data_IF_859759468441
#
_entry.id   IF_859759468441
#
_cell.length_a   1.000
_cell.length_b   1.000
_cell.length_c   1.000
_cell.angle_alpha   90.00
_cell.angle_beta   90.00
_cell.angle_gamma   90.00
#
_symmetry.space_group_name_H-M   'P 1'
#
loop_
_entity.id
_entity.type
_entity.pdbx_description
1 polymer ?
#
# COMPACT_ATOMS: atom_id res chain seq x y z
N UNK A 1 -17.51 -1.52 -1.69
CA UNK A 1 -16.16 -2.25 -1.68
C UNK A 1 -15.49 -1.67 -0.62
N UNK A 2 -14.24 -2.54 0.01
CA UNK A 2 -14.01 -2.57 1.13
C UNK A 2 -12.41 -1.90 0.92
N UNK A 3 -12.15 -0.93 1.22
CA UNK A 3 -10.45 -0.53 1.47
C UNK A 3 -9.55 -1.22 2.70
N UNK A 4 -8.63 -1.88 2.41
CA UNK A 4 -7.45 -1.98 3.32
C UNK A 4 -6.37 -1.40 3.23
N UNK A 5 -5.60 -0.92 4.47
CA UNK A 5 -4.53 0.10 4.56
C UNK A 5 -3.55 -0.80 5.82
N UNK A 6 -2.58 -0.46 5.99
CA UNK A 6 -2.28 -1.06 7.56
C UNK A 6 -0.66 0.01 8.02
N UNK A 7 0.28 0.07 7.25
CA UNK A 7 1.15 0.81 7.74
C UNK A 7 2.10 2.16 6.98
N UNK A 8 2.49 2.88 7.43
CA UNK A 8 3.38 3.83 6.56
C UNK A 8 2.68 4.90 6.06
N UNK A 9 2.42 6.18 5.36
CA UNK A 9 2.46 7.11 5.46
C UNK A 9 0.86 7.29 4.16
N UNK A 10 0.67 5.92 3.96
CA UNK A 10 -0.74 5.88 2.86
C UNK A 10 -1.63 5.81 3.42
N UNK A 11 -1.69 4.69 5.10
CA UNK A 11 -2.90 4.48 5.87
C UNK A 11 -2.82 6.05 6.10
N UNK A 12 -2.49 7.02 6.28
CA UNK A 12 -3.29 8.08 6.46
C UNK A 12 -3.70 9.13 5.64
N UNK A 13 -2.85 8.45 4.16
CA UNK A 13 -3.81 9.36 3.24
C UNK A 13 -4.70 9.11 2.48
N UNK A 14 -5.10 7.78 2.65
CA UNK A 14 -6.50 7.19 2.32
C UNK A 14 -7.81 7.30 3.42
N UNK A 15 -7.16 7.29 4.50
CA UNK A 15 -8.14 7.85 5.29
C UNK A 15 -8.83 9.03 5.26
N UNK A 16 -7.84 9.90 5.10
CA UNK A 16 -8.58 11.53 4.58
C UNK A 16 -9.26 11.41 3.51
N UNK A 17 -9.39 10.57 2.35
CA UNK A 17 -9.75 10.53 1.27
C UNK A 17 -10.45 9.93 0.64
N UNK A 18 -10.37 8.04 1.57
CA UNK A 18 -11.72 7.27 1.73
C UNK A 18 -12.87 8.15 1.57
N UNK A 19 -14.04 7.88 0.98
CA UNK A 19 -15.47 8.39 0.97
C UNK A 19 -16.38 7.52 1.33
N UNK A 20 -16.92 6.20 2.56
CA UNK A 20 -17.10 5.25 2.89
C UNK A 20 -18.61 5.55 2.82
N UNK A 21 -19.29 4.87 1.76
CA UNK A 21 -20.72 4.38 1.81
C UNK A 21 -21.76 3.83 2.60
N UNK A 22 -21.09 2.85 3.49
CA UNK A 22 -21.38 1.93 4.25
C UNK A 22 -20.65 2.05 5.54
N UNK A 23 -20.76 1.58 6.52
CA UNK A 23 -20.25 1.08 7.63
C UNK A 23 -19.41 -0.40 7.59
N UNK A 24 -17.83 -0.29 8.20
CA UNK A 24 -16.77 -1.53 7.94
C UNK A 24 -16.64 -1.37 6.52
N UNK A 25 -16.10 -0.24 5.90
CA UNK A 25 -15.77 -0.52 4.39
C UNK A 25 -14.37 0.09 4.61
N UNK A 26 -13.83 0.45 5.23
CA UNK A 26 -12.20 0.83 5.37
C UNK A 26 -12.17 -0.01 6.89
N UNK A 27 -10.69 -1.08 6.44
CA UNK A 27 -10.07 -1.75 7.59
C UNK A 27 -8.65 -1.43 7.82
N UNK A 28 -8.36 -1.14 8.59
CA UNK A 28 -7.12 -0.58 9.05
C UNK A 28 -6.45 -1.18 10.60
N UNK A 29 -5.16 -1.45 10.29
CA UNK A 29 -4.49 -2.16 11.45
C UNK A 29 -3.88 -1.05 11.72
N UNK A 30 -4.05 -0.35 13.01
CA UNK A 30 -3.95 0.67 13.13
C UNK A 30 -2.99 0.66 15.10
N UNK A 31 -2.90 -0.74 15.69
CA UNK A 31 -2.42 -0.97 16.45
C UNK A 31 -0.92 -1.04 17.15
N UNK A 32 -0.09 -1.34 16.13
CA UNK A 32 0.75 -1.71 15.42
C UNK A 32 1.53 -1.23 14.67
N UNK A 33 0.80 -1.09 13.46
CA UNK A 33 1.54 -0.36 12.10
C UNK A 33 1.75 -1.36 11.84
N UNK A 34 1.24 -2.54 11.78
CA UNK A 34 1.86 -3.98 11.20
C UNK A 34 2.24 -3.88 9.20
N UNK A 35 3.28 -3.63 9.10
CA UNK A 35 3.45 -4.26 7.80
C UNK A 35 3.28 -4.95 7.26
N UNK A 36 2.63 -5.45 5.88
CA UNK A 36 2.28 -6.59 5.27
C UNK A 36 1.26 -7.22 5.99
N UNK A 37 -0.05 -6.42 6.65
CA UNK A 37 -1.13 -7.18 6.88
C UNK A 37 -2.21 -6.78 5.63
N UNK A 38 -2.06 -5.88 4.84
CA UNK A 38 -3.06 -5.40 3.79
C UNK A 38 -3.30 -6.02 2.71
N UNK A 39 -2.30 -7.01 2.45
CA UNK A 39 -2.56 -8.38 1.89
C UNK A 39 -3.52 -9.53 2.27
N UNK A 40 -2.33 -9.91 3.34
CA UNK A 40 -3.54 -10.84 4.27
C UNK A 40 -4.83 -10.54 5.13
N UNK A 41 -4.58 -9.54 5.23
CA UNK A 41 -6.38 -9.19 5.78
C UNK A 41 -7.11 -9.26 4.58
N UNK A 42 -6.63 -7.88 3.51
CA UNK A 42 -7.45 -8.47 2.23
C UNK A 42 -8.27 -9.65 2.45
N UNK A 43 -7.29 -10.49 2.23
CA UNK A 43 -7.73 -11.97 2.03
C UNK A 43 -8.65 -12.49 2.79
N UNK A 44 -8.60 -12.26 4.05
CA UNK A 44 -9.94 -12.29 5.81
C UNK A 44 -10.68 -11.77 5.46
N UNK A 45 -10.66 -10.55 4.95
CA UNK A 45 -12.05 -9.52 4.59
C UNK A 45 -12.83 -9.93 3.32
N UNK A 46 -11.84 -10.79 2.42
CA UNK A 46 -12.62 -10.99 1.13
C UNK A 46 -12.96 -12.23 1.73
N UNK A 47 -12.67 -13.40 2.07
CA UNK A 47 -13.40 -14.66 2.71
C UNK A 47 -14.16 -14.13 4.06
N UNK A 48 -14.60 -13.09 4.20
CA UNK A 48 -15.60 -12.80 5.02
C UNK A 48 -16.60 -12.04 4.26
N UNK A 49 -16.76 -12.03 3.22
CA UNK A 49 -17.22 -10.55 2.19
C UNK A 49 -17.42 -11.05 1.23
N UNK A 50 -17.36 -12.23 0.27
CA UNK A 50 -17.63 -12.74 -0.63
C UNK A 50 -18.03 -12.14 -2.12
N UNK A 51 -18.77 -11.09 -1.90
CA UNK A 51 -19.90 -10.60 -2.94
C UNK A 51 -19.35 -9.16 -2.73
N UNK A 52 -18.14 -8.56 -2.02
CA UNK A 52 -17.75 -6.96 -2.16
C UNK A 52 -16.05 -7.73 -2.49
N UNK A 53 -15.92 -6.18 -3.51
CA UNK A 53 -14.56 -6.04 -4.01
C UNK A 53 -14.00 -5.43 -2.90
N UNK A 54 -12.94 -5.81 -2.35
CA UNK A 54 -11.70 -5.92 -1.32
C UNK A 54 -10.61 -5.07 -2.33
N UNK A 55 -9.83 -3.96 -1.90
CA UNK A 55 -8.81 -3.30 -2.23
C UNK A 55 -7.99 -3.29 -1.20
N UNK A 56 -6.54 -3.60 -1.32
CA UNK A 56 -5.35 -3.38 -0.70
C UNK A 56 -4.81 -2.50 -1.40
N UNK A 57 -4.90 -1.42 -0.66
CA UNK A 57 -3.79 -0.12 -0.57
C UNK A 57 -2.54 -1.12 0.14
N UNK A 58 -1.13 -1.04 -0.88
CA UNK A 58 0.39 -1.62 -0.09
C UNK A 58 1.36 -0.81 -0.73
N UNK A 59 2.24 -0.20 0.49
CA UNK A 59 3.45 0.07 -0.07
C UNK A 59 4.60 -0.77 -0.90
N UNK A 60 5.13 -0.32 -1.25
CA UNK A 60 6.59 -1.40 -2.54
C UNK A 60 7.16 -2.34 -1.21
N UNK A 61 7.74 -1.27 0.27
CA UNK A 61 8.37 -1.97 1.16
C UNK A 61 7.04 -3.09 1.76
N UNK A 62 5.87 -2.72 1.57
CA UNK A 62 4.88 -3.99 2.89
C UNK A 62 4.68 -4.90 1.99
N UNK A 63 4.81 -4.94 0.47
CA UNK A 63 4.59 -6.03 -0.12
C UNK A 63 5.71 -6.84 -0.28
N UNK A 64 7.04 -6.01 -0.44
CA UNK A 64 7.68 -7.05 -0.18
C UNK A 64 8.20 -8.00 0.95
N UNK A 65 7.65 -7.49 2.15
CA UNK A 65 7.60 -8.35 3.28
C UNK A 65 6.44 -9.48 3.17
N UNK A 66 6.01 -9.76 2.43
CA UNK A 66 4.41 -10.68 2.65
C UNK A 66 3.71 -10.27 1.76
N UNK A 67 3.98 -11.35 -0.51
CA UNK A 67 3.33 -11.24 -0.92
C UNK A 67 2.57 -12.22 -1.01
N UNK A 68 2.76 -13.73 -0.44
CA UNK A 68 2.81 -14.88 -0.57
C UNK A 68 1.04 -15.49 -0.87
N UNK A 69 0.48 -14.38 -0.38
CA UNK A 69 -1.65 -14.40 -0.46
C UNK A 69 -2.07 -13.51 -1.30
N UNK A 70 -1.15 -13.41 -2.24
CA UNK A 70 -2.05 -12.99 -3.45
C UNK A 70 -1.62 -14.81 -4.01
N UNK A 71 -1.35 -15.32 -4.54
CA UNK A 71 -1.14 -16.76 -4.98
C UNK A 71 -2.06 -17.38 -3.78
N UNK A 72 -1.99 -17.41 -2.41
CA UNK A 72 -3.27 -18.00 -1.76
C UNK A 72 -4.50 -17.84 -2.45
N UNK A 73 -5.17 -16.10 -2.58
CA UNK A 73 -5.96 -15.17 -3.14
C UNK A 73 -6.30 -16.05 -4.40
N UNK A 74 -5.73 -16.59 -5.39
CA UNK A 74 -5.37 -17.08 -6.71
C UNK A 74 -6.13 -18.22 -6.72
N UNK A 75 -5.58 -19.13 -5.31
CA UNK A 75 -5.43 -21.02 -5.52
C UNK A 75 -7.27 -21.07 -4.79
N UNK A 76 -7.66 -20.03 -3.92
CA UNK A 76 -8.68 -20.11 -3.11
C UNK A 76 -10.15 -19.44 -3.69
N UNK A 77 -9.66 -19.12 -5.04
CA UNK A 77 -10.40 -17.83 -5.97
C UNK A 77 -11.37 -16.93 -4.79
N UNK A 78 -10.49 -16.24 -4.23
CA UNK A 78 -10.81 -15.11 -3.27
C UNK A 78 -10.27 -14.09 -3.96
N UNK A 79 -10.97 -13.75 -5.30
CA UNK A 79 -10.61 -12.08 -5.82
C UNK A 79 -10.30 -10.80 -5.22
N UNK A 80 -9.17 -10.64 -5.33
CA UNK A 80 -8.40 -8.86 -4.52
C UNK A 80 -8.19 -7.89 -5.57
N UNK A 81 -8.69 -6.95 -5.43
CA UNK A 81 -7.78 -5.81 -6.20
C UNK A 81 -6.61 -4.97 -4.99
N UNK A 82 -5.51 -5.33 -6.14
CA UNK A 82 -4.05 -4.91 -5.09
C UNK A 82 -3.38 -3.81 -5.86
N UNK A 83 -3.47 -2.58 -4.85
CA UNK A 83 -2.55 -1.29 -5.53
C UNK A 83 -1.24 -0.87 -4.84
N UNK A 84 -0.29 -1.68 -5.44
CA UNK A 84 1.01 -0.85 -5.03
C UNK A 84 1.57 0.35 -5.24
N UNK A 85 1.49 0.89 -4.03
CA UNK A 85 2.12 2.22 -4.64
C UNK A 85 3.64 2.11 -3.94
N UNK A 86 4.42 1.92 -5.32
CA UNK A 86 6.22 2.27 -4.98
C UNK A 86 6.56 3.54 -4.72
N UNK A 87 7.13 3.59 -3.89
CA UNK A 87 7.61 5.27 -3.49
C UNK A 87 8.88 4.67 -3.62
N UNK A 88 9.75 3.79 -3.97
CA UNK A 88 11.47 3.68 -3.35
C UNK A 88 11.78 3.17 -2.21
N UNK A 89 10.91 3.21 -1.29
CA UNK A 89 11.69 2.20 -0.19
C UNK A 89 10.82 2.54 0.82
N UNK A 90 11.14 3.10 2.56
CA UNK A 90 10.47 3.07 3.95
C UNK A 90 10.05 5.05 3.76
N UNK A 91 9.69 5.78 2.78
CA UNK A 91 9.60 6.77 2.81
C UNK A 91 8.91 7.74 3.69
N UNK A 92 7.93 6.79 4.66
CA UNK A 92 7.29 7.72 5.84
C UNK A 92 8.41 7.79 7.02
N UNK A 93 9.62 6.46 7.01
CA UNK A 93 10.20 6.13 8.03
C UNK A 93 11.33 7.54 7.91
N UNK A 94 12.06 7.32 6.41
CA UNK A 94 12.57 8.72 5.60
C UNK A 94 11.96 10.45 6.27
N UNK A 95 10.99 10.53 6.11
CA UNK A 95 9.53 11.56 6.64
C UNK A 95 10.18 11.54 8.25
N UNK A 96 9.86 10.92 9.16
CA UNK A 96 10.37 11.11 10.25
C UNK A 96 11.80 11.01 10.72
N UNK A 97 12.63 10.85 10.41
CA UNK A 97 14.10 10.84 10.15
C UNK A 97 13.96 12.48 9.90
N UNK A 98 13.61 12.91 8.88
CA UNK A 98 13.97 14.06 8.73
C UNK A 98 13.26 15.20 9.42
N UNK A 99 11.82 15.02 10.34
CA UNK A 99 11.25 15.65 10.87
C UNK A 99 11.75 15.90 12.50
N UNK A 100 12.15 14.75 12.64
CA UNK A 100 12.91 14.78 14.10
C UNK A 100 14.53 15.28 14.05
N UNK A 101 14.55 16.09 13.45
CA UNK A 101 16.20 16.77 13.10
C UNK A 101 17.04 16.22 12.67
N UNK A 102 16.53 14.59 12.29
CA UNK A 102 18.21 13.54 11.65
C UNK A 102 18.53 13.94 10.00
N UNK A 103 19.19 13.04 9.42
CA UNK A 103 19.93 12.65 8.25
C UNK A 103 18.72 11.63 7.71
N UNK A 104 18.45 11.76 6.19
CA UNK A 104 17.93 10.72 5.77
C UNK A 104 19.65 9.36 5.54
N UNK A 105 18.42 8.33 5.97
CA UNK A 105 19.42 6.81 6.33
C UNK A 105 19.20 6.03 6.44
N UNK A 106 19.45 4.81 5.10
CA UNK A 106 18.62 3.66 4.60
C UNK A 106 17.57 3.12 4.08
N UNK A 107 16.47 4.61 4.23
CA UNK A 107 15.03 4.45 3.90
C UNK A 107 14.42 4.26 3.23
N UNK A 108 15.47 5.45 1.85
CA UNK A 108 15.35 4.95 0.42
C UNK A 108 16.43 4.40 -0.64
N UNK A 109 16.15 3.88 -1.22
CA UNK A 109 16.95 3.34 -1.90
C UNK A 109 18.06 4.80 -2.73
N UNK A 110 17.52 5.34 -3.34
CA UNK A 110 18.27 6.69 -3.50
C UNK A 110 19.20 7.27 -2.76
N UNK A 111 19.08 7.11 -1.16
CA UNK A 111 19.70 7.48 -0.54
C UNK A 111 20.46 6.40 0.06
N UNK A 112 20.41 5.01 0.15
CA UNK A 112 20.86 3.93 0.75
C UNK A 112 22.26 3.73 -0.29
N UNK A 113 23.29 3.05 0.81
CA UNK A 113 24.25 2.39 0.43
C UNK A 113 23.93 1.45 -0.82
N UNK A 114 23.72 1.42 -1.70
CA UNK A 114 22.49 0.19 -2.52
C UNK A 114 23.58 -0.22 -3.24
N UNK A 115 24.61 -1.18 -3.69
CA UNK A 115 25.80 -1.44 -4.74
C UNK A 115 25.02 -2.22 -5.94
N UNK A 116 24.15 -2.69 -6.06
CA UNK A 116 23.31 -3.57 -6.63
C UNK A 116 22.09 -3.04 -6.75
N UNK A 117 21.37 -1.86 -6.71
CA UNK A 117 20.49 -2.04 -7.15
C UNK A 117 19.06 -1.95 -8.38
N UNK A 118 18.26 -2.80 -8.21
CA UNK A 118 17.72 -3.58 -9.44
C UNK A 118 16.07 -2.51 -9.35
N UNK A 119 15.59 -2.37 -9.65
CA UNK A 119 14.04 -2.09 -9.70
C UNK A 119 13.22 -3.84 -9.80
N UNK A 120 12.17 -3.35 -8.55
CA UNK A 120 11.35 -4.65 -8.62
C UNK A 120 9.55 -4.35 -9.94
N UNK A 121 10.06 -5.11 -10.60
CA UNK A 121 8.75 -5.00 -11.42
C UNK A 121 7.62 -6.13 -10.61
N UNK A 122 6.85 -5.14 -9.72
CA UNK A 122 5.72 -5.06 -9.35
C UNK A 122 4.58 -6.02 -9.80
N UNK A 123 4.53 -6.02 -10.97
CA UNK A 123 3.71 -6.46 -11.67
C UNK A 123 3.71 -7.77 -12.63
N UNK A 124 5.34 -7.72 -12.98
CA UNK A 124 5.31 -9.16 -12.74
C UNK A 124 5.83 -10.16 -12.59
N UNK A 125 5.83 -9.56 -11.16
CA UNK A 125 5.97 -10.66 -9.80
C UNK A 125 4.59 -10.95 -9.55
N UNK A 126 3.31 -10.56 -9.47
CA UNK A 126 1.84 -10.80 -8.99
C UNK A 126 1.67 -11.85 -10.10
N UNK A 127 2.41 -11.58 -11.56
CA UNK A 127 1.67 -12.46 -12.64
C UNK A 127 2.22 -13.43 -12.75
N UNK A 128 3.37 -13.90 -12.12
CA UNK A 128 3.85 -15.12 -11.80
C UNK A 128 3.26 -15.64 -10.39
N UNK A 129 3.11 -15.30 -9.51
CA UNK A 129 2.04 -15.84 -8.60
C UNK A 129 0.18 -16.08 -9.74
N UNK A 130 -0.16 -16.34 -10.85
CA UNK A 130 -1.12 -16.38 -11.19
C UNK A 130 -2.56 -15.21 -10.90
N UNK A 131 -1.87 -14.25 -10.57
CA UNK A 131 -2.83 -12.99 -10.89
C UNK A 131 -2.60 -11.81 -11.92
N UNK A 132 -3.64 -11.04 -12.26
CA UNK A 132 -3.44 -10.02 -13.37
C UNK A 132 -3.03 -9.27 -12.86
N UNK A 133 -1.99 -8.25 -13.99
CA UNK A 133 -1.25 -7.55 -13.26
C UNK A 133 -0.86 -6.15 -14.32
N UNK A 134 -0.92 -5.62 -13.98
CA UNK A 134 -0.23 -3.73 -14.94
C UNK A 134 0.36 -3.12 -13.67
N UNK A 135 1.73 -2.42 -14.71
CA UNK A 135 2.23 -1.28 -14.42
C UNK A 135 1.59 -0.07 -14.81
N UNK A 136 1.29 1.04 -14.46
CA UNK A 136 0.88 2.66 -14.82
C UNK A 136 1.25 3.44 -14.38
N UNK A 137 1.46 4.64 -15.11
CA UNK A 137 1.96 5.99 -14.84
C UNK A 137 1.39 6.81 -14.39
N UNK A 138 0.37 6.96 -15.12
CA UNK A 138 -0.31 8.12 -14.80
C UNK A 138 -1.72 7.67 -13.70
N UNK A 139 -2.77 9.18 -13.43
CA UNK A 139 -3.84 8.33 -12.64
C UNK A 139 -5.09 8.27 -13.80
N UNK A 140 -5.24 8.58 -15.07
CA UNK A 140 -6.28 8.00 -15.96
C UNK A 140 -5.67 6.53 -16.09
N UNK A 141 -4.10 6.25 -16.69
CA UNK A 141 -4.11 4.71 -16.55
C UNK A 141 -4.39 3.93 -15.21
N UNK A 142 -4.35 4.48 -14.04
CA UNK A 142 -4.54 3.85 -12.97
C UNK A 142 -6.52 3.50 -13.09
N UNK A 143 -7.33 4.77 -13.24
CA UNK A 143 -8.78 4.26 -13.34
C UNK A 143 -9.16 3.59 -14.43
N UNK A 144 -8.43 3.17 -15.67
CA UNK A 144 -8.86 2.60 -16.75
C UNK A 144 -8.40 0.95 -16.01
N UNK A 145 -7.13 1.20 -15.21
CA UNK A 145 -6.55 -1.17 -14.97
C UNK A 145 -7.73 -0.72 -13.62
N UNK A 146 -7.70 0.14 -12.92
CA UNK A 146 -8.82 -0.22 -11.59
C UNK A 146 -10.04 -1.13 -12.01
N UNK A 147 -11.30 0.04 -13.46
CA UNK A 147 -12.03 -0.35 -14.53
C UNK A 147 -11.91 -2.41 -14.42
N UNK A 148 -10.63 -2.64 -15.03
CA UNK A 148 -10.22 -3.81 -15.63
C UNK A 148 -10.17 -4.56 -14.61
N UNK A 149 -9.67 -4.51 -13.47
CA UNK A 149 -9.90 -5.00 -11.80
C UNK A 149 -10.87 -5.14 -11.65
N UNK A 150 -12.25 -4.18 -11.56
CA UNK A 150 -13.29 -4.51 -11.12
C UNK A 150 -14.15 -5.60 -12.19
N UNK A 151 -13.60 -6.00 -13.19
CA UNK A 151 -14.45 -6.87 -14.09
C UNK A 151 -13.65 -8.37 -14.11
N UNK A 152 -12.08 -8.50 -13.30
CA UNK A 152 -11.74 -9.59 -13.46
C UNK A 152 -12.23 -10.40 -12.49
N UNK A 153 -12.22 -11.71 -12.94
CA UNK A 153 -12.62 -12.87 -12.44
C UNK A 153 -11.55 -13.63 -11.14
N UNK A 154 -10.51 -12.96 -11.19
CA UNK A 154 -9.43 -13.27 -10.46
C UNK A 154 -8.34 -12.14 -9.63
N UNK A 155 -7.62 -12.57 -8.85
CA UNK A 155 -6.61 -11.56 -8.12
C UNK A 155 -6.02 -10.56 -9.05
N UNK A 156 -6.32 -9.12 -9.42
CA UNK A 156 -5.81 -8.16 -9.79
C UNK A 156 -4.58 -7.14 -8.95
N UNK A 157 -3.43 -7.45 -9.41
CA UNK A 157 -2.84 -6.36 -9.04
C UNK A 157 -2.30 -4.85 -9.76
N UNK A 158 -2.19 -3.95 -9.68
CA UNK A 158 -2.15 -2.38 -10.16
C UNK A 158 -0.64 -2.18 -9.77
N UNK A 159 0.33 -1.93 -10.23
CA UNK A 159 1.77 -0.83 -9.67
C UNK A 159 1.56 0.39 -10.44
N UNK A 160 1.86 1.56 -9.64
CA UNK A 160 2.03 2.42 -9.98
C UNK A 160 3.22 3.63 -9.05
N UNK A 161 4.14 4.19 -9.64
CA UNK A 161 5.51 5.12 -9.28
C UNK A 161 4.46 5.84 -8.05
N UNK A 162 4.57 6.31 -7.01
CA UNK A 162 4.44 7.59 -6.25
C UNK A 162 5.67 8.55 -5.57
N UNK A 163 5.38 9.43 -5.11
CA UNK A 163 6.17 10.11 -4.81
C UNK A 163 7.21 10.19 -3.32
N UNK A 164 8.50 9.91 -3.29
CA UNK A 164 8.86 9.73 -2.17
C UNK A 164 8.95 10.99 -0.74
N UNK A 165 8.70 12.40 -1.61
CA UNK A 165 8.80 13.08 -0.48
C UNK A 165 7.15 13.85 -0.83
N UNK A 166 6.32 13.81 -1.53
CA UNK A 166 5.33 14.31 -1.15
C UNK A 166 4.18 14.02 -0.66
N UNK A 167 2.98 14.09 0.13
CA UNK A 167 2.03 13.66 0.72
C UNK A 167 1.13 14.58 1.20
N UNK A 168 0.38 14.10 1.46
CA UNK A 168 -1.11 15.11 1.92
C UNK A 168 -0.44 15.73 3.49
N UNK A 169 -1.07 16.78 3.69
CA UNK A 169 -0.75 17.57 4.86
C UNK A 169 -1.67 16.61 6.30
N UNK A 170 -1.03 16.73 7.20
CA UNK A 170 -1.43 16.29 8.57
C UNK A 170 -2.23 14.72 8.24
N UNK A 171 -1.61 14.37 6.90
CA UNK A 171 -1.76 12.30 6.90
C UNK A 171 -1.24 11.41 8.02
N UNK A 172 -0.06 11.88 9.09
CA UNK A 172 0.43 11.33 9.84
C UNK A 172 0.14 12.01 11.14
N UNK A 173 -0.66 10.99 12.18
CA UNK A 173 -1.00 11.26 13.20
C UNK A 173 0.08 10.92 14.41
N UNK A 174 1.06 10.24 13.71
CA UNK A 174 2.98 10.69 15.04
C UNK A 174 2.97 11.93 14.40
N UNK A 175 2.92 12.51 13.68
CA UNK A 175 3.86 13.69 13.75
C UNK A 175 2.87 15.20 14.23
N UNK A 176 1.89 14.80 15.62
CA UNK A 176 1.69 15.53 16.89
C UNK A 176 2.58 16.64 17.08
N UNK A 177 2.56 18.11 17.17
CA UNK A 177 3.84 18.71 17.68
C UNK A 177 4.20 18.68 18.73
N UNK A 178 5.61 18.31 19.18
CA UNK A 178 6.22 18.34 20.17
C UNK A 178 5.58 19.20 21.07
N UNK A 179 5.21 18.78 22.14
CA UNK A 179 4.40 19.67 23.51
C UNK A 179 6.27 20.04 23.88
N UNK A 180 6.52 21.65 23.67
CA UNK A 180 7.64 21.77 24.11
C UNK A 180 6.86 22.01 25.49
N UNK A 181 7.67 21.34 25.85
CA UNK A 181 7.66 21.09 27.56
C UNK A 181 8.34 22.64 27.92
N UNK A 182 7.59 23.87 28.63
CA UNK A 182 8.12 24.91 28.96
C UNK A 182 9.84 24.44 30.05
N UNK A 183 10.74 25.06 29.86
CA UNK A 183 12.15 24.91 30.75
C UNK A 183 11.62 25.80 31.47
#
# INVERSE_FOLDING_TARGET
DIAVTAAGGLVGEVVQVWRPKELNTHETEWGFSCMSYEISGALGIKMANPDKDVIAFVGDGSYLLNNSDIYSSVLTNNKLIIIVCDNGGHAVINRLQLFKGGKEFNCLFNSSNIQNFKEVNFAQHAASMGAKSEHVSTISELEEAFKRAKKSDVTYVISIKTHSYEWLEGSAYWESPTLEIPT
#
